data_IF_553764723320
#
_entry.id   IF_553764723320
#
_cell.length_a   1.000
_cell.length_b   1.000
_cell.length_c   1.000
_cell.angle_alpha   90.00
_cell.angle_beta   90.00
_cell.angle_gamma   90.00
#
_symmetry.space_group_name_H-M   'P 1'
#
loop_
_entity.id
_entity.type
_entity.pdbx_description
1 polymer ?
#
# COMPACT_ATOMS: atom_id res chain seq x y z
N UNK A 1 31.09 6.90 55.02
CA UNK A 1 29.74 6.89 54.24
C UNK A 1 29.56 8.20 53.20
N UNK A 2 30.26 8.06 52.37
CA UNK A 2 29.74 7.58 51.21
C UNK A 2 28.25 7.91 50.45
N UNK A 3 28.89 8.96 49.23
CA UNK A 3 27.81 9.55 48.30
C UNK A 3 26.94 8.85 47.52
N UNK A 4 27.92 7.25 47.80
CA UNK A 4 26.97 6.06 47.40
C UNK A 4 25.65 5.80 47.31
N UNK A 5 24.50 6.26 47.97
CA UNK A 5 23.23 6.03 48.71
C UNK A 5 22.40 6.60 47.72
N UNK A 6 23.03 8.07 47.29
CA UNK A 6 22.21 8.90 45.93
C UNK A 6 21.54 8.04 44.82
N UNK A 7 22.65 6.53 44.65
CA UNK A 7 22.53 6.09 43.59
C UNK A 7 21.38 5.10 43.25
N UNK A 8 20.30 4.97 44.38
CA UNK A 8 19.23 4.16 44.63
C UNK A 8 18.31 4.04 44.39
N UNK A 9 17.61 5.60 43.80
CA UNK A 9 16.11 5.67 43.03
C UNK A 9 16.67 7.01 42.40
N UNK A 10 16.54 7.06 41.31
CA UNK A 10 16.07 8.12 40.28
C UNK A 10 14.59 7.65 40.05
N UNK A 11 13.68 8.04 40.37
CA UNK A 11 12.60 7.91 40.32
C UNK A 11 11.59 8.65 39.02
N UNK A 12 12.03 9.21 38.44
CA UNK A 12 11.80 10.04 36.78
C UNK A 12 11.65 9.65 35.71
N UNK A 13 11.68 8.40 35.78
CA UNK A 13 12.22 7.52 33.85
C UNK A 13 11.89 6.24 34.14
N UNK A 14 10.97 6.11 33.11
CA UNK A 14 10.04 4.15 33.34
C UNK A 14 11.14 3.55 32.61
N UNK A 15 11.03 2.13 33.67
CA UNK A 15 12.38 1.38 33.85
C UNK A 15 12.43 0.45 32.00
N UNK A 16 14.14 -0.10 32.30
CA UNK A 16 14.73 -1.70 31.65
C UNK A 16 15.05 -1.85 30.25
N UNK A 17 16.48 -2.23 30.54
CA UNK A 17 16.98 -3.23 29.73
C UNK A 17 17.48 -3.51 28.48
N UNK A 18 18.47 -2.63 28.24
CA UNK A 18 19.98 -3.46 27.93
C UNK A 18 19.99 -4.43 26.81
N UNK A 19 20.88 -4.23 25.68
CA UNK A 19 21.27 -5.00 24.65
C UNK A 19 21.81 -6.25 25.06
N UNK A 20 21.81 -7.51 24.65
CA UNK A 20 22.48 -8.63 24.39
C UNK A 20 23.67 -7.92 23.85
N UNK A 21 24.86 -8.21 24.81
CA UNK A 21 26.38 -7.96 24.51
C UNK A 21 26.70 -9.22 24.93
N UNK A 22 27.09 -10.72 24.07
CA UNK A 22 27.81 -11.53 24.27
C UNK A 22 26.53 -12.65 25.56
N UNK A 23 25.84 -13.88 25.27
CA UNK A 23 24.91 -14.17 26.35
C UNK A 23 24.61 -15.35 25.05
N UNK A 24 24.24 -16.46 24.59
CA UNK A 24 23.65 -17.46 23.74
C UNK A 24 22.47 -16.90 23.68
N UNK A 25 21.82 -17.88 22.54
CA UNK A 25 20.46 -18.02 22.48
C UNK A 25 19.22 -17.13 22.63
N UNK A 26 18.63 -16.76 21.43
CA UNK A 26 17.30 -16.43 21.16
C UNK A 26 16.94 -15.09 20.32
N UNK A 27 17.99 -14.07 20.35
CA UNK A 27 17.54 -13.46 19.69
C UNK A 27 17.60 -13.43 17.87
N UNK A 28 17.26 -14.23 17.16
CA UNK A 28 17.44 -14.38 15.76
C UNK A 28 16.39 -14.94 15.27
N UNK A 29 15.10 -14.81 16.05
CA UNK A 29 13.77 -15.53 15.52
C UNK A 29 12.64 -14.75 15.72
N UNK A 30 12.86 -13.16 16.28
CA UNK A 30 11.87 -12.21 16.16
C UNK A 30 12.22 -11.06 15.59
N UNK A 31 13.75 -10.77 14.92
CA UNK A 31 13.77 -9.66 13.71
C UNK A 31 13.60 -9.51 12.65
N UNK A 32 13.62 -11.24 11.69
CA UNK A 32 13.30 -11.48 11.05
C UNK A 32 11.90 -11.65 10.16
N UNK A 33 11.06 -11.87 11.49
CA UNK A 33 9.69 -11.91 10.67
C UNK A 33 8.67 -10.45 10.59
N UNK A 34 9.52 -9.59 11.65
CA UNK A 34 9.12 -8.23 11.88
C UNK A 34 9.96 -7.02 10.30
N UNK A 35 10.92 -7.49 10.38
CA UNK A 35 11.22 -6.71 8.76
C UNK A 35 10.81 -7.31 7.17
N UNK A 36 9.96 -8.39 7.60
CA UNK A 36 9.16 -8.46 6.06
C UNK A 36 8.28 -8.24 6.09
N UNK A 37 7.42 -7.89 7.65
CA UNK A 37 6.10 -6.90 7.54
C UNK A 37 6.21 -5.76 7.16
N UNK A 38 7.29 -5.21 7.47
CA UNK A 38 7.28 -3.43 7.40
C UNK A 38 7.63 -2.94 5.59
N UNK A 39 8.71 -3.97 5.25
CA UNK A 39 8.42 -4.17 3.73
C UNK A 39 6.95 -3.52 2.63
N UNK A 40 6.23 -4.10 3.20
CA UNK A 40 4.81 -4.37 2.57
C UNK A 40 3.99 -4.03 2.59
N UNK A 41 4.23 -3.22 4.35
CA UNK A 41 3.18 -2.23 4.45
C UNK A 41 3.45 -0.79 3.76
N UNK A 42 4.42 -0.37 3.09
CA UNK A 42 4.51 0.90 2.31
C UNK A 42 4.15 0.41 0.83
N UNK A 43 3.93 -0.73 0.26
CA UNK A 43 3.59 -0.80 -1.10
C UNK A 43 2.15 -0.03 -1.18
N UNK A 44 2.02 0.97 -2.20
CA UNK A 44 0.50 0.85 -2.30
C UNK A 44 -0.25 -0.24 -3.53
N UNK A 45 -1.54 -0.33 -3.30
CA UNK A 45 -1.72 -1.53 -3.71
C UNK A 45 -2.45 -1.11 -4.77
N UNK A 46 -2.06 -2.05 -6.09
CA UNK A 46 -2.27 -1.66 -7.17
C UNK A 46 -3.56 -1.08 -7.83
N UNK A 47 -4.67 -1.57 -7.18
CA UNK A 47 -5.68 -0.80 -7.23
C UNK A 47 -5.83 0.50 -6.82
N UNK A 48 -5.42 1.29 -5.31
CA UNK A 48 -4.63 2.71 -5.65
C UNK A 48 -4.10 3.38 -6.06
N UNK A 49 -2.55 2.17 -6.59
CA UNK A 49 -2.08 3.09 -7.59
C UNK A 49 -2.58 3.76 -9.05
N UNK A 50 -3.82 2.23 -9.42
CA UNK A 50 -4.95 2.66 -10.43
C UNK A 50 -5.23 4.51 -10.64
N UNK A 51 -6.42 3.88 -8.70
CA UNK A 51 -7.39 5.02 -8.89
C UNK A 51 -6.22 6.59 -9.11
N UNK A 52 -5.09 6.56 -8.38
CA UNK A 52 -4.07 7.97 -8.52
C UNK A 52 -4.36 7.99 -9.57
N UNK A 53 -3.70 7.22 -10.58
CA UNK A 53 -3.85 7.34 -12.44
C UNK A 53 -5.17 7.94 -13.05
N UNK A 54 -6.08 7.62 -12.46
CA UNK A 54 -7.51 7.75 -13.34
C UNK A 54 -7.70 9.28 -12.57
N UNK A 55 -7.53 9.82 -11.51
CA UNK A 55 -7.49 11.10 -10.46
C UNK A 55 -6.83 12.27 -11.99
N UNK A 56 -5.63 11.42 -11.89
CA UNK A 56 -5.13 12.70 -12.82
C UNK A 56 -5.50 13.04 -14.18
N UNK A 57 -6.82 12.87 -14.40
CA UNK A 57 -7.63 12.78 -15.19
C UNK A 57 -7.25 12.17 -16.29
N UNK A 58 -6.19 11.15 -16.48
CA UNK A 58 -5.66 10.43 -17.47
C UNK A 58 -7.08 9.50 -18.17
N UNK A 59 -6.90 8.72 -19.08
CA UNK A 59 -8.13 7.23 -19.65
C UNK A 59 -6.35 6.45 -19.54
N UNK A 60 -7.13 5.28 -19.31
CA UNK A 60 -6.20 3.68 -19.36
C UNK A 60 -6.75 2.90 -20.01
N UNK A 61 -6.28 2.05 -21.01
CA UNK A 61 -7.11 0.49 -22.07
C UNK A 61 -6.76 -0.32 -20.91
N UNK A 62 -7.45 -1.70 -20.86
CA UNK A 62 -7.58 -2.78 -20.74
C UNK A 62 -5.92 -3.50 -20.75
N UNK A 63 -5.49 -3.61 -21.28
CA UNK A 63 -3.92 -3.99 -22.02
C UNK A 63 -3.01 -3.06 -21.06
N UNK A 64 -3.65 -1.69 -20.80
CA UNK A 64 -1.96 -0.96 -20.03
C UNK A 64 -2.14 -1.29 -18.75
N UNK A 65 -3.63 -1.58 -17.91
CA UNK A 65 -4.54 -2.16 -16.57
C UNK A 65 -3.37 -2.92 -16.13
N UNK A 66 -3.50 -4.09 -17.16
CA UNK A 66 -2.62 -5.60 -16.82
C UNK A 66 -1.27 -5.66 -17.28
N UNK A 67 -0.41 -4.70 -18.12
CA UNK A 67 0.89 -4.56 -17.94
C UNK A 67 1.13 -3.47 -17.24
N UNK A 68 0.82 -2.60 -16.96
CA UNK A 68 1.57 -1.55 -16.07
C UNK A 68 1.13 -1.72 -14.32
N UNK A 69 -0.26 -2.12 -13.82
CA UNK A 69 -0.54 -2.02 -12.64
C UNK A 69 -0.69 -3.47 -11.82
N UNK A 70 -0.44 -4.83 -13.17
CA UNK A 70 -0.38 -6.09 -12.71
C UNK A 70 -1.61 -6.78 -12.01
N UNK A 71 -2.89 -5.66 -12.78
CA UNK A 71 -4.25 -6.24 -12.51
C UNK A 71 -4.48 -7.42 -13.65
N UNK A 72 -4.38 -8.34 -12.89
CA UNK A 72 -5.31 -9.63 -14.46
C UNK A 72 -6.41 -9.33 -14.95
N UNK A 73 -7.30 -9.03 -14.12
CA UNK A 73 -8.63 -8.52 -14.34
C UNK A 73 -8.76 -7.55 -14.31
N UNK A 74 -8.82 -6.40 -15.40
CA UNK A 74 -9.36 -5.22 -15.21
C UNK A 74 -10.69 -4.79 -14.94
N UNK A 75 -11.52 -5.50 -14.93
CA UNK A 75 -13.02 -5.46 -15.03
C UNK A 75 -13.44 -5.76 -13.27
N UNK A 76 -12.48 -6.44 -12.65
CA UNK A 76 -12.68 -6.83 -11.45
C UNK A 76 -12.24 -5.25 -10.72
N UNK A 77 -11.10 -5.06 -11.29
CA UNK A 77 -10.20 -3.17 -10.21
C UNK A 77 -11.25 -2.88 -10.63
N UNK A 78 -11.65 -2.46 -11.49
CA UNK A 78 -13.42 -1.32 -11.98
C UNK A 78 -14.50 -1.78 -10.81
N UNK A 79 -14.82 -3.27 -11.03
CA UNK A 79 -16.20 -3.04 -10.07
C UNK A 79 -15.42 -2.70 -8.37
N UNK A 80 -14.16 -2.88 -7.97
CA UNK A 80 -13.33 -2.60 -6.87
C UNK A 80 -13.72 -1.15 -6.70
N UNK A 81 -13.13 -0.40 -7.70
CA UNK A 81 -13.09 0.65 -7.48
C UNK A 81 -14.49 1.74 -7.55
N UNK A 82 -15.65 1.21 -8.37
CA UNK A 82 -17.27 1.20 -7.90
C UNK A 82 -17.86 1.03 -6.81
N UNK A 83 -17.38 -0.27 -6.14
CA UNK A 83 -17.92 -0.49 -4.79
C UNK A 83 -16.95 0.23 -3.44
N UNK A 84 -16.10 0.73 -3.50
CA UNK A 84 -15.35 1.83 -3.02
C UNK A 84 -16.09 3.34 -3.65
N UNK A 85 -16.88 3.36 -4.40
CA UNK A 85 -17.77 4.77 -4.54
C UNK A 85 -16.88 5.94 -5.52
N UNK A 86 -16.07 5.00 -6.61
CA UNK A 86 -15.39 5.60 -7.68
C UNK A 86 -16.25 5.90 -8.69
N UNK A 87 -16.73 6.57 -9.45
CA UNK A 87 -17.35 6.70 -10.45
C UNK A 87 -16.34 6.50 -11.81
N UNK A 88 -16.26 5.45 -12.11
CA UNK A 88 -15.14 4.80 -12.97
C UNK A 88 -15.89 3.75 -14.79
N UNK A 89 -16.36 4.80 -15.44
CA UNK A 89 -16.76 4.53 -16.46
C UNK A 89 -16.06 3.60 -17.59
N UNK A 90 -16.72 2.90 -18.38
CA UNK A 90 -16.15 1.76 -18.84
C UNK A 90 -16.64 2.64 -20.39
N UNK A 91 -15.88 3.22 -21.59
CA UNK A 91 -16.02 3.42 -22.91
C UNK A 91 -15.40 2.42 -23.77
N UNK A 92 -16.42 1.71 -24.23
CA UNK A 92 -16.17 0.85 -25.41
C UNK A 92 -15.16 1.93 -26.82
N UNK A 93 -14.13 1.40 -27.23
CA UNK A 93 -14.05 2.15 -28.53
C UNK A 93 -13.17 1.23 -29.18
N UNK A 94 -12.22 2.04 -30.57
CA UNK A 94 -11.55 0.36 -31.20
C UNK A 94 -9.86 1.59 -31.37
N UNK A 95 -9.04 0.55 -31.44
CA UNK A 95 -7.15 1.27 -31.54
C UNK A 95 -7.32 1.73 -32.86
N UNK A 96 -6.48 2.31 -33.27
CA UNK A 96 -5.89 2.47 -34.77
C UNK A 96 -5.40 1.84 -35.89
N UNK A 97 -5.57 0.14 -34.90
CA UNK A 97 -5.37 -1.10 -35.70
C UNK A 97 -6.92 -1.41 -35.89
N UNK A 98 -7.96 -1.09 -35.24
CA UNK A 98 -9.40 -1.36 -35.67
C UNK A 98 -9.64 -2.43 -34.41
N UNK A 99 -8.59 -2.76 -33.62
CA UNK A 99 -9.15 -3.83 -32.70
C UNK A 99 -10.22 -3.25 -31.85
N UNK A 100 -10.80 -3.87 -31.02
CA UNK A 100 -12.07 -3.62 -30.09
C UNK A 100 -11.41 -3.56 -28.82
N UNK A 101 -11.62 -2.47 -28.10
CA UNK A 101 -10.76 -1.94 -26.35
C UNK A 101 -12.20 -1.19 -25.38
N UNK A 102 -11.52 -1.79 -24.07
CA UNK A 102 -11.98 -0.44 -23.46
C UNK A 102 -11.28 -0.01 -23.04
N UNK A 103 -11.73 1.51 -23.08
CA UNK A 103 -10.96 2.25 -22.13
C UNK A 103 -12.12 2.87 -20.91
N UNK A 104 -11.09 3.37 -20.07
CA UNK A 104 -11.61 3.34 -18.59
C UNK A 104 -11.42 5.00 -18.21
N UNK A 105 -12.27 5.61 -17.44
CA UNK A 105 -12.21 6.83 -17.27
C UNK A 105 -12.59 7.43 -15.78
N UNK A 106 -11.98 8.22 -14.87
CA UNK A 106 -13.07 8.56 -13.70
C UNK A 106 -13.92 9.72 -14.68
N UNK A 107 -15.02 9.86 -13.66
CA UNK A 107 -16.24 11.09 -14.17
C UNK A 107 -16.33 11.30 -13.06
N UNK A 108 -16.78 13.02 -13.35
CA UNK A 108 -17.72 13.40 -12.11
C UNK A 108 -19.32 12.88 -12.20
N UNK A 109 -19.72 12.42 -11.14
CA UNK A 109 -21.53 11.79 -11.26
C UNK A 109 -22.48 13.10 -11.15
N UNK A 110 -22.87 12.94 -12.55
CA UNK A 110 -23.84 13.59 -13.04
C UNK A 110 -25.38 13.27 -12.67
N UNK A 111 -26.33 13.97 -11.72
CA UNK A 111 -27.62 13.71 -11.41
C UNK A 111 -28.33 14.52 -12.49
N UNK A 112 -28.83 13.25 -13.42
CA UNK A 112 -29.75 14.05 -14.65
C UNK A 112 -31.21 13.97 -13.97
#
# INVERSE_FOLDING_TARGET
MNKIIKKLFNINSKPVYNGTVFGKTSDNLINVSRNVAYSRSNSMSATTSLINYLKSGKTVTAKQITARFGLANPHEAVRQLRMKGYVVYANSGKLWNGEPTVRYTLGTPTRK
#
